data_IF_108458589595
#
_entry.id   IF_108458589595
#
_cell.length_a   1.000
_cell.length_b   1.000
_cell.length_c   1.000
_cell.angle_alpha   90.00
_cell.angle_beta   90.00
_cell.angle_gamma   90.00
#
_symmetry.space_group_name_H-M   'P 1'
#
loop_
_entity.id
_entity.type
_entity.pdbx_description
1 polymer ?
#
# COMPACT_ATOMS: atom_id res chain seq x y z
N UNK A 1 3.78 56.45 -48.79
CA UNK A 1 4.57 55.40 -48.31
C UNK A 1 5.16 56.45 -46.79
N UNK A 2 3.80 55.83 -45.73
CA UNK A 2 3.67 54.78 -45.75
C UNK A 2 4.51 53.64 -44.91
N UNK A 3 5.36 53.90 -43.84
CA UNK A 3 5.61 53.04 -42.45
C UNK A 3 5.82 53.59 -41.40
N UNK A 4 4.37 53.85 -40.43
CA UNK A 4 3.92 52.69 -39.65
C UNK A 4 5.00 53.01 -37.88
N UNK A 5 4.63 53.83 -37.48
CA UNK A 5 4.68 53.72 -35.53
C UNK A 5 4.53 52.86 -35.23
N UNK A 6 5.52 52.07 -34.70
CA UNK A 6 4.76 50.38 -34.12
C UNK A 6 5.54 50.77 -32.38
N UNK A 7 4.16 51.50 -31.66
CA UNK A 7 5.05 51.16 -30.04
C UNK A 7 4.82 49.45 -30.09
N UNK A 8 5.20 49.10 -29.25
CA UNK A 8 5.51 47.92 -28.80
C UNK A 8 4.85 47.69 -27.47
N UNK A 9 3.31 47.78 -27.40
CA UNK A 9 2.59 47.80 -26.37
C UNK A 9 2.40 46.76 -25.30
N UNK A 10 3.09 45.48 -25.65
CA UNK A 10 3.69 44.09 -25.67
C UNK A 10 4.25 44.07 -24.09
N UNK A 11 5.33 44.51 -23.70
CA UNK A 11 6.08 44.69 -22.46
C UNK A 11 5.59 45.22 -21.37
N UNK A 12 4.32 46.31 -21.48
CA UNK A 12 3.69 46.41 -20.54
C UNK A 12 2.54 45.65 -19.42
N UNK A 13 2.29 44.79 -20.68
CA UNK A 13 1.02 43.88 -19.84
C UNK A 13 1.77 42.59 -19.35
N UNK A 14 3.12 42.39 -19.47
CA UNK A 14 4.08 41.43 -18.60
C UNK A 14 4.66 41.98 -17.27
N UNK A 15 5.04 43.16 -17.35
CA UNK A 15 5.38 44.31 -16.16
C UNK A 15 4.18 44.10 -15.30
N UNK A 16 2.98 44.63 -15.81
CA UNK A 16 1.66 44.13 -14.76
C UNK A 16 1.49 43.01 -14.40
N UNK A 17 1.59 41.61 -15.10
CA UNK A 17 1.31 40.87 -14.78
C UNK A 17 2.57 40.38 -13.58
N UNK A 18 3.78 40.61 -13.90
CA UNK A 18 4.71 40.39 -13.06
C UNK A 18 4.86 41.53 -11.38
N UNK A 19 4.10 42.61 -11.24
CA UNK A 19 3.97 43.12 -10.38
C UNK A 19 2.82 42.41 -9.66
N UNK A 20 1.16 42.00 -10.35
CA UNK A 20 0.46 41.47 -9.92
C UNK A 20 1.15 40.21 -9.11
N UNK A 21 1.78 39.27 -9.75
CA UNK A 21 2.34 37.93 -9.17
C UNK A 21 2.80 38.79 -7.65
N UNK A 22 4.05 39.26 -7.74
CA UNK A 22 5.00 40.09 -6.79
C UNK A 22 3.72 40.95 -5.73
N UNK A 23 2.71 41.40 -6.08
CA UNK A 23 1.56 41.73 -4.69
C UNK A 23 1.02 40.70 -4.27
N UNK A 24 0.47 39.53 -5.16
CA UNK A 24 -0.13 38.31 -4.18
C UNK A 24 1.17 37.83 -3.31
N UNK A 25 2.30 37.52 -3.42
CA UNK A 25 3.58 37.14 -2.92
C UNK A 25 3.63 37.95 -1.38
N UNK A 26 4.10 38.71 -1.70
CA UNK A 26 3.73 40.31 -0.57
C UNK A 26 2.67 39.80 0.15
N UNK A 27 1.04 40.05 -0.16
CA UNK A 27 0.05 40.00 0.53
C UNK A 27 0.18 38.43 1.63
N UNK A 28 0.16 37.37 1.02
CA UNK A 28 0.62 36.14 1.87
C UNK A 28 1.63 36.17 2.87
N UNK A 29 2.94 37.30 2.72
CA UNK A 29 3.80 36.69 3.63
C UNK A 29 3.20 38.05 4.70
N UNK A 30 2.42 38.72 4.90
CA UNK A 30 2.15 39.56 5.47
C UNK A 30 1.07 39.15 6.62
N UNK A 31 -0.08 38.18 6.19
CA UNK A 31 -0.93 37.74 6.63
C UNK A 31 -1.49 36.76 7.31
N UNK A 32 0.01 36.07 7.20
CA UNK A 32 0.31 34.66 8.38
C UNK A 32 1.38 34.85 8.93
N UNK A 33 1.20 34.43 10.10
CA UNK A 33 2.60 34.63 11.43
C UNK A 33 3.55 32.97 10.82
N UNK A 34 4.58 33.69 9.98
CA UNK A 34 5.43 32.58 9.57
C UNK A 34 5.87 31.78 10.87
N UNK A 35 5.08 30.08 10.93
CA UNK A 35 5.63 29.27 11.85
C UNK A 35 7.04 29.05 12.18
N UNK A 36 8.08 28.89 13.01
CA UNK A 36 9.56 28.48 12.72
C UNK A 36 9.34 26.50 12.60
N UNK A 37 10.30 26.45 12.35
CA UNK A 37 10.11 25.11 11.86
C UNK A 37 10.39 24.14 13.28
N UNK A 38 10.39 25.07 14.51
CA UNK A 38 10.39 23.97 15.22
C UNK A 38 8.85 23.92 15.81
N UNK A 39 8.40 25.21 15.47
CA UNK A 39 6.66 25.20 16.13
C UNK A 39 6.08 23.96 14.84
N UNK A 40 6.18 24.18 13.97
CA UNK A 40 5.61 23.16 12.67
C UNK A 40 5.95 21.73 13.43
N UNK A 41 6.77 21.29 13.45
CA UNK A 41 7.76 19.89 14.17
C UNK A 41 6.75 19.41 15.40
N UNK A 42 6.61 20.89 16.60
CA UNK A 42 6.01 20.36 17.43
C UNK A 42 4.13 20.17 17.44
N UNK A 43 3.59 20.56 16.75
CA UNK A 43 2.42 20.41 16.04
C UNK A 43 2.07 18.99 15.53
N UNK A 44 3.03 18.50 14.74
CA UNK A 44 3.16 17.65 13.95
C UNK A 44 3.39 16.26 15.02
N UNK A 45 4.27 16.32 16.05
CA UNK A 45 4.87 15.55 16.97
C UNK A 45 3.48 15.35 18.18
N UNK A 46 2.69 16.31 18.35
CA UNK A 46 1.45 16.41 18.79
C UNK A 46 0.55 15.67 17.93
N UNK A 47 -0.25 16.15 16.79
CA UNK A 47 -0.59 15.22 16.38
C UNK A 47 -0.46 13.88 15.97
N UNK A 48 0.49 13.42 16.41
CA UNK A 48 1.21 11.71 16.22
C UNK A 48 1.18 11.16 17.66
N UNK A 49 0.85 12.01 18.72
CA UNK A 49 0.76 11.23 19.68
C UNK A 49 -0.94 11.08 20.39
N UNK A 50 -1.49 12.10 19.43
CA UNK A 50 -3.11 12.35 20.28
C UNK A 50 -3.81 11.29 18.99
N UNK A 51 -3.64 10.32 18.66
CA UNK A 51 -4.44 8.47 17.75
C UNK A 51 -4.84 8.51 19.34
N UNK A 52 -5.95 8.29 19.66
CA UNK A 52 -6.79 7.15 20.80
C UNK A 52 -6.36 5.82 20.15
N UNK A 53 -5.83 4.72 20.01
CA UNK A 53 -6.16 3.46 19.59
C UNK A 53 -6.63 2.75 20.86
N UNK A 54 -8.05 2.83 20.82
CA UNK A 54 -9.10 1.67 21.58
C UNK A 54 -8.69 0.79 21.55
N UNK A 55 -7.98 -0.17 22.11
CA UNK A 55 -8.02 -1.46 22.71
C UNK A 55 -6.48 -1.58 23.11
N UNK A 56 -7.14 -1.55 24.66
CA UNK A 56 -6.05 -1.72 25.91
C UNK A 56 -6.31 -3.70 25.68
N UNK A 57 -4.87 -4.23 24.98
CA UNK A 57 -4.60 -5.68 24.99
C UNK A 57 -3.23 -5.56 25.43
N UNK A 58 -2.52 -5.89 26.61
CA UNK A 58 -1.40 -6.28 27.12
C UNK A 58 -0.59 -7.18 26.39
N UNK A 59 -0.25 -6.57 24.97
CA UNK A 59 0.84 -7.55 24.49
C UNK A 59 1.87 -5.95 23.39
N UNK A 60 3.00 -6.20 23.79
CA UNK A 60 4.00 -4.99 23.18
C UNK A 60 3.85 -5.01 21.82
N UNK A 61 2.87 -3.50 21.23
CA UNK A 61 2.78 -3.36 19.80
C UNK A 61 4.37 -3.64 19.11
N UNK A 62 3.75 -3.94 18.37
CA UNK A 62 5.28 -4.09 16.96
C UNK A 62 5.98 -2.77 16.88
N UNK A 63 5.40 -1.75 17.03
CA UNK A 63 5.73 -0.11 16.92
C UNK A 63 6.89 0.00 18.42
N UNK A 64 6.07 -0.71 19.66
CA UNK A 64 6.87 -0.43 20.49
C UNK A 64 8.41 -1.36 20.60
N UNK A 65 8.17 -2.59 20.22
CA UNK A 65 9.40 -3.42 20.14
C UNK A 65 11.03 -2.75 18.73
N UNK A 66 9.87 -2.35 18.15
CA UNK A 66 10.75 -1.52 16.75
C UNK A 66 11.83 -0.18 17.49
N UNK A 67 10.48 0.75 17.77
CA UNK A 67 11.56 1.83 18.93
C UNK A 67 12.59 1.53 19.86
N UNK A 68 11.88 0.19 21.26
CA UNK A 68 13.13 -0.12 21.74
C UNK A 68 14.23 -0.46 21.11
N UNK A 69 14.34 -1.44 19.89
CA UNK A 69 15.37 -2.02 18.80
C UNK A 69 16.51 -0.67 18.28
N UNK A 70 15.30 0.38 17.48
CA UNK A 70 15.72 1.42 17.28
C UNK A 70 17.05 1.87 18.46
N UNK A 71 16.54 2.50 19.59
CA UNK A 71 16.84 3.00 20.99
C UNK A 71 18.07 2.48 21.11
N UNK A 72 18.01 0.88 21.11
CA UNK A 72 19.46 -0.30 21.55
C UNK A 72 20.74 0.55 20.63
N UNK A 73 19.83 0.32 19.08
CA UNK A 73 20.91 0.15 18.35
C UNK A 73 21.69 1.64 18.44
N UNK A 74 20.91 2.91 18.47
CA UNK A 74 21.69 4.33 18.65
C UNK A 74 22.38 3.92 20.43
N UNK A 75 22.06 3.58 21.47
CA UNK A 75 22.93 3.19 22.57
C UNK A 75 23.94 2.55 22.34
N UNK A 76 24.17 1.41 21.37
CA UNK A 76 25.24 0.81 21.17
C UNK A 76 26.30 1.53 20.09
N UNK A 77 25.64 2.56 19.13
CA UNK A 77 26.43 3.08 18.14
C UNK A 77 27.19 4.04 19.37
N UNK A 78 26.77 4.70 20.35
CA UNK A 78 27.25 5.64 21.69
C UNK A 78 28.22 5.33 22.26
N UNK A 79 28.50 4.06 22.62
CA UNK A 79 29.26 3.02 22.99
C UNK A 79 30.61 2.71 22.45
N UNK A 80 29.68 2.67 20.92
CA UNK A 80 31.52 2.15 20.52
C UNK A 80 32.70 3.26 19.96
N UNK A 81 31.91 4.53 19.79
CA UNK A 81 32.95 5.61 20.34
C UNK A 81 33.99 6.02 21.70
N UNK A 82 33.46 4.90 22.46
CA UNK A 82 33.98 5.56 24.00
C UNK A 82 35.22 5.11 24.64
N UNK A 83 36.24 5.42 24.41
CA UNK A 83 37.56 4.98 24.83
C UNK A 83 37.05 4.46 26.14
N UNK A 84 36.56 5.42 27.06
CA UNK A 84 35.88 4.99 28.17
C UNK A 84 35.55 3.30 28.65
N UNK A 85 34.90 2.74 27.91
CA UNK A 85 34.77 1.51 27.77
C UNK A 85 35.47 0.35 27.92
N UNK A 86 36.79 0.38 27.01
CA UNK A 86 37.83 -0.12 26.98
C UNK A 86 38.67 0.03 28.02
N UNK A 87 38.94 1.06 28.66
CA UNK A 87 39.60 1.34 30.10
C UNK A 87 38.91 0.29 30.97
N UNK A 88 37.43 0.42 31.32
CA UNK A 88 36.98 -0.08 32.33
C UNK A 88 37.16 -1.58 32.14
N UNK A 89 36.69 -2.04 30.72
CA UNK A 89 37.12 -3.77 30.34
C UNK A 89 38.31 -3.97 31.14
N UNK A 90 39.49 -3.29 30.72
CA UNK A 90 41.28 -3.60 31.16
C UNK A 90 41.18 -3.56 32.54
N UNK A 91 40.14 -2.88 33.64
CA UNK A 91 40.43 -3.73 34.83
C UNK A 91 39.89 -4.41 35.07
N UNK A 92 39.19 -4.86 35.08
CA UNK A 92 37.89 -6.17 35.18
C UNK A 92 38.96 -7.45 35.39
N UNK A 93 38.59 -8.36 36.33
CA UNK A 93 39.61 -9.80 36.83
C UNK A 93 39.37 -10.64 35.61
N UNK A 94 40.00 -11.65 35.27
CA UNK A 94 40.03 -12.91 34.73
C UNK A 94 38.15 -13.43 34.78
N UNK A 95 37.69 -13.20 36.15
CA UNK A 95 36.06 -13.68 36.23
C UNK A 95 35.04 -12.80 35.44
N UNK A 96 35.20 -11.47 35.52
CA UNK A 96 34.52 -10.65 35.36
C UNK A 96 34.39 -10.46 33.91
N UNK A 97 35.55 -10.83 33.34
CA UNK A 97 35.90 -11.02 31.77
C UNK A 97 34.81 -12.03 31.29
N UNK A 98 35.22 -13.40 31.86
CA UNK A 98 34.47 -14.44 31.05
C UNK A 98 32.75 -13.71 31.45
N UNK A 99 32.17 -13.38 32.48
CA UNK A 99 30.90 -13.10 32.99
C UNK A 99 30.50 -12.33 31.49
N UNK A 100 31.35 -11.33 31.39
CA UNK A 100 30.87 -10.87 30.21
C UNK A 100 30.77 -10.72 28.74
N UNK A 101 32.05 -11.52 28.87
CA UNK A 101 31.97 -12.10 27.74
C UNK A 101 30.90 -13.23 27.05
N UNK A 102 30.42 -13.73 28.08
CA UNK A 102 28.76 -14.75 28.23
C UNK A 102 27.96 -14.28 28.35
N UNK A 103 27.60 -12.96 28.78
CA UNK A 103 26.68 -11.69 28.38
C UNK A 103 26.33 -11.28 27.01
N UNK A 104 27.56 -10.98 26.44
CA UNK A 104 28.11 -10.60 25.14
C UNK A 104 27.33 -11.68 24.15
N UNK A 105 28.10 -12.93 24.55
CA UNK A 105 27.56 -14.16 23.42
C UNK A 105 26.05 -14.57 23.50
N UNK A 106 26.19 -14.21 24.91
CA UNK A 106 23.94 -15.02 25.33
C UNK A 106 23.45 -13.15 24.47
N UNK A 107 23.65 -12.43 24.40
CA UNK A 107 22.85 -11.13 23.97
C UNK A 107 23.27 -11.41 22.36
N UNK A 108 24.12 -12.02 21.51
CA UNK A 108 24.35 -11.96 20.32
C UNK A 108 23.50 -12.83 19.92
N UNK A 109 23.12 -14.08 20.53
CA UNK A 109 22.29 -14.94 20.47
C UNK A 109 21.35 -14.80 20.08
N UNK A 110 20.32 -14.24 20.74
CA UNK A 110 19.28 -14.13 21.27
C UNK A 110 18.74 -12.06 20.19
N UNK A 111 19.92 -11.86 19.94
CA UNK A 111 19.27 -10.45 18.84
C UNK A 111 19.63 -11.64 17.39
N UNK A 112 20.58 -12.36 17.14
CA UNK A 112 20.67 -13.23 16.12
C UNK A 112 19.03 -14.20 15.88
N UNK A 113 18.55 -14.60 16.49
CA UNK A 113 17.44 -15.20 16.99
C UNK A 113 16.19 -14.89 16.72
N UNK A 114 15.94 -13.30 17.23
CA UNK A 114 15.36 -12.18 17.37
C UNK A 114 15.48 -11.85 15.47
N UNK A 115 16.33 -11.81 14.84
CA UNK A 115 16.47 -10.92 13.18
C UNK A 115 16.35 -12.11 12.53
N UNK A 116 16.37 -13.47 13.23
CA UNK A 116 16.19 -14.34 12.18
C UNK A 116 14.26 -14.54 11.83
N UNK A 117 13.80 -14.10 13.30
CA UNK A 117 12.52 -14.34 13.19
C UNK A 117 11.61 -13.15 12.50
N UNK A 118 12.45 -11.75 12.85
CA UNK A 118 12.19 -10.44 12.06
C UNK A 118 11.91 -10.58 10.13
N UNK A 119 13.17 -11.61 9.80
CA UNK A 119 13.41 -11.58 8.51
C UNK A 119 12.37 -13.03 8.01
N UNK A 120 11.72 -13.94 8.37
CA UNK A 120 11.07 -14.98 8.34
C UNK A 120 9.66 -13.99 8.57
N UNK A 121 9.31 -13.16 9.09
CA UNK A 121 8.09 -12.63 9.10
C UNK A 121 7.66 -11.49 8.28
N UNK A 122 8.79 -10.84 7.79
CA UNK A 122 8.97 -10.08 6.82
C UNK A 122 9.04 -10.67 5.56
N UNK A 123 9.19 -11.94 5.47
CA UNK A 123 9.15 -12.58 3.85
C UNK A 123 7.22 -12.96 3.99
N UNK A 124 6.88 -13.38 5.17
CA UNK A 124 5.60 -13.71 5.28
C UNK A 124 4.38 -12.32 4.55
N UNK A 125 4.75 -11.69 5.11
CA UNK A 125 4.05 -10.09 4.90
C UNK A 125 4.37 -9.74 3.51
N UNK A 126 6.00 -9.80 3.23
CA UNK A 126 5.98 -9.68 1.51
C UNK A 126 4.72 -10.71 0.69
N UNK A 127 4.65 -11.83 0.62
CA UNK A 127 3.54 -12.76 0.06
C UNK A 127 2.58 -12.69 0.00
N UNK A 128 1.56 -11.73 1.73
CA UNK A 128 0.69 -11.26 1.58
C UNK A 128 0.56 -10.02 0.50
N UNK A 129 1.59 -8.91 0.73
CA UNK A 129 1.29 -8.26 -0.19
C UNK A 129 0.95 -8.16 -1.59
N UNK A 130 1.81 -9.42 -2.01
CA UNK A 130 1.67 -10.01 -3.25
C UNK A 130 0.66 -10.37 -3.94
N UNK A 131 0.48 -11.31 -3.02
CA UNK A 131 -1.01 -11.72 -2.68
C UNK A 131 -2.25 -10.94 -2.97
N UNK A 132 -2.22 -9.72 -2.44
CA UNK A 132 -3.37 -8.82 -2.34
C UNK A 132 -3.18 -8.24 -3.57
N UNK A 133 -1.60 -7.39 -3.63
CA UNK A 133 -1.48 -6.48 -5.39
C UNK A 133 -2.13 -7.10 -6.25
N UNK A 134 -1.53 -9.11 -6.37
CA UNK A 134 -2.23 -9.74 -7.51
C UNK A 134 -3.58 -9.57 -7.94
N UNK A 135 -4.36 -9.81 -6.61
CA UNK A 135 -5.58 -9.55 -6.53
C UNK A 135 -6.20 -8.80 -7.54
N UNK A 136 -5.67 -7.18 -6.41
CA UNK A 136 -6.58 -6.41 -6.87
C UNK A 136 -6.05 -5.76 -8.61
N UNK A 137 -5.02 -6.44 -8.80
CA UNK A 137 -4.68 -6.41 -10.87
C UNK A 137 -5.42 -7.17 -11.30
N UNK A 138 -5.58 -8.29 -10.72
CA UNK A 138 -6.66 -8.97 -11.57
C UNK A 138 -7.64 -8.84 -11.43
N UNK A 139 -8.43 -8.39 -10.24
CA UNK A 139 -9.72 -7.54 -10.06
C UNK A 139 -9.88 -6.55 -11.37
N UNK A 140 -8.95 -5.52 -11.23
CA UNK A 140 -9.49 -4.26 -11.96
C UNK A 140 -9.61 -4.68 -13.56
N UNK A 141 -8.66 -5.49 -14.02
CA UNK A 141 -8.54 -6.09 -15.27
C UNK A 141 -9.97 -6.91 -15.85
N UNK A 142 -10.51 -7.90 -14.68
CA UNK A 142 -11.55 -8.40 -15.08
C UNK A 142 -12.81 -7.47 -15.28
N UNK A 143 -13.06 -6.15 -14.18
CA UNK A 143 -13.76 -5.16 -14.29
C UNK A 143 -13.70 -4.32 -15.67
N UNK A 144 -12.60 -3.86 -15.92
CA UNK A 144 -12.53 -3.22 -17.62
C UNK A 144 -12.69 -3.96 -18.70
N UNK A 145 -12.22 -5.03 -18.73
CA UNK A 145 -12.78 -6.54 -19.37
C UNK A 145 -14.40 -6.20 -19.58
N UNK A 146 -14.79 -6.72 -18.62
CA UNK A 146 -16.36 -6.41 -18.61
C UNK A 146 -17.12 -4.75 -18.92
N UNK A 147 -16.40 -3.98 -18.62
CA UNK A 147 -17.01 -2.63 -19.26
C UNK A 147 -16.97 -2.70 -20.59
N UNK A 148 -16.06 -2.86 -21.02
CA UNK A 148 -15.58 -3.10 -22.65
C UNK A 148 -16.48 -4.24 -22.94
N UNK A 149 -16.69 -4.80 -22.39
CA UNK A 149 -17.65 -5.92 -22.84
C UNK A 149 -19.18 -5.13 -23.45
N UNK A 150 -19.23 -4.69 -22.35
CA UNK A 150 -21.05 -3.91 -22.28
C UNK A 150 -20.71 -2.59 -23.52
N UNK A 151 -20.44 -1.93 -23.52
CA UNK A 151 -20.19 -1.05 -24.73
C UNK A 151 -20.04 -1.44 -25.76
N UNK A 152 -19.37 -2.39 -26.33
CA UNK A 152 -19.32 -3.27 -27.12
C UNK A 152 -20.38 -4.08 -27.93
N UNK A 153 -21.19 -4.47 -26.88
CA UNK A 153 -22.60 -5.31 -26.53
C UNK A 153 -23.68 -3.87 -27.24
N UNK A 154 -23.61 -3.04 -26.62
CA UNK A 154 -24.39 -1.48 -26.92
C UNK A 154 -24.05 -0.60 -28.10
N UNK A 155 -23.11 -1.33 -28.52
CA UNK A 155 -22.77 -0.64 -30.30
C UNK A 155 -23.97 -1.69 -31.08
N UNK A 156 -23.30 -2.75 -30.88
CA UNK A 156 -24.24 -3.60 -31.57
C UNK A 156 -25.67 -3.80 -31.89
N UNK A 157 -25.96 -3.86 -30.39
CA UNK A 157 -27.58 -3.11 -30.34
C UNK A 157 -28.34 -2.57 -31.46
N UNK A 158 -27.18 -0.71 -31.30
CA UNK A 158 -27.54 0.38 -32.21
C UNK A 158 -26.78 0.17 -33.99
N UNK A 159 -26.36 -0.75 -33.87
CA UNK A 159 -26.56 -1.48 -35.53
C UNK A 159 -27.65 -2.42 -35.95
N UNK A 160 -27.82 -3.30 -35.14
CA UNK A 160 -29.16 -3.85 -35.20
C UNK A 160 -29.73 -3.74 -35.40
N UNK A 161 -30.62 -2.59 -35.53
CA UNK A 161 -32.24 -2.03 -35.63
C UNK A 161 -32.65 -2.55 -36.85
N UNK A 162 -32.42 -3.12 -37.76
CA UNK A 162 -33.15 -3.41 -38.99
C UNK A 162 -33.46 -4.73 -39.82
N UNK A 163 -33.66 -5.95 -38.55
CA UNK A 163 -34.02 -6.87 -39.27
C UNK A 163 -34.55 -8.23 -38.34
N UNK A 164 -35.15 -8.59 -37.92
CA UNK A 164 -35.60 -10.03 -37.50
C UNK A 164 -35.52 -11.01 -38.27
N UNK A 165 -34.88 -11.87 -37.93
CA UNK A 165 -34.44 -13.33 -38.08
C UNK A 165 -34.60 -13.93 -37.05
N UNK A 166 -35.44 -15.43 -37.24
CA UNK A 166 -35.78 -16.13 -36.42
C UNK A 166 -34.66 -17.39 -36.40
N UNK A 167 -33.98 -17.61 -35.91
CA UNK A 167 -32.63 -18.38 -35.96
C UNK A 167 -32.30 -19.52 -34.70
N UNK A 168 -32.57 -20.37 -34.08
CA UNK A 168 -32.34 -21.71 -33.53
C UNK A 168 -31.22 -21.18 -32.43
N UNK A 169 -31.43 -20.89 -31.16
CA UNK A 169 -30.70 -20.77 -30.13
C UNK A 169 -29.38 -22.03 -30.18
N UNK A 170 -28.52 -22.17 -30.89
CA UNK A 170 -27.66 -23.43 -30.38
C UNK A 170 -27.32 -23.14 -29.23
N UNK A 171 -26.96 -23.95 -28.07
CA UNK A 171 -26.82 -23.68 -26.38
C UNK A 171 -25.25 -24.30 -26.24
N UNK A 172 -24.66 -23.93 -27.76
CA UNK A 172 -22.96 -23.36 -27.90
C UNK A 172 -22.74 -21.99 -26.94
N UNK A 173 -22.01 -22.07 -26.35
CA UNK A 173 -21.11 -21.10 -25.02
C UNK A 173 -20.95 -19.65 -26.07
N UNK A 174 -21.70 -18.77 -25.65
CA UNK A 174 -21.06 -17.34 -26.22
C UNK A 174 -19.99 -17.20 -25.88
N UNK A 175 -19.49 -16.40 -26.93
CA UNK A 175 -17.67 -15.66 -26.28
C UNK A 175 -18.65 -14.51 -24.69
N UNK A 176 -17.54 -14.66 -24.17
CA UNK A 176 -17.97 -13.75 -22.84
C UNK A 176 -19.01 -13.98 -21.86
N UNK A 177 -19.78 -15.54 -21.79
CA UNK A 177 -20.48 -15.89 -20.82
C UNK A 177 -19.87 -16.52 -19.67
N UNK A 178 -18.51 -16.96 -19.03
CA UNK A 178 -18.16 -16.83 -18.28
C UNK A 178 -17.57 -15.09 -17.52
N UNK A 179 -17.09 -14.46 -18.31
CA UNK A 179 -16.49 -13.13 -17.85
C UNK A 179 -17.63 -12.64 -17.41
N UNK A 180 -18.94 -12.61 -17.37
CA UNK A 180 -20.17 -11.98 -17.15
C UNK A 180 -20.82 -12.54 -15.67
N UNK A 181 -20.09 -13.44 -15.10
CA UNK A 181 -20.72 -14.33 -14.08
C UNK A 181 -20.23 -13.38 -12.79
N UNK A 182 -21.22 -13.64 -11.53
CA UNK A 182 -21.05 -12.90 -10.02
C UNK A 182 -20.21 -13.91 -9.86
N UNK A 183 -19.33 -13.31 -8.83
CA UNK A 183 -18.18 -14.47 -7.80
C UNK A 183 -19.06 -13.72 -6.38
N UNK A 184 -20.38 -14.73 -5.76
CA UNK A 184 -20.55 -14.41 -4.46
C UNK A 184 -20.00 -14.07 -3.51
N UNK A 185 -20.21 -13.24 -2.41
CA UNK A 185 -18.89 -13.14 -1.26
C UNK A 185 -19.76 -12.80 -0.36
N UNK A 186 -19.44 -13.27 1.07
CA UNK A 186 -20.11 -12.63 2.35
C UNK A 186 -19.05 -11.52 2.66
N UNK A 187 -19.44 -10.30 3.45
CA UNK A 187 -19.00 -10.05 4.15
C UNK A 187 -18.58 -10.09 5.22
N UNK A 188 -17.50 -11.35 6.02
CA UNK A 188 -16.96 -10.93 7.21
C UNK A 188 -17.08 -10.13 8.14
N UNK A 189 -16.95 -9.97 9.46
CA UNK A 189 -15.88 -8.82 10.18
C UNK A 189 -14.65 -9.00 10.00
N UNK A 190 -13.85 -8.58 9.22
CA UNK A 190 -12.72 -8.14 8.32
C UNK A 190 -12.26 -8.40 6.99
N UNK A 191 -11.17 -7.99 6.77
CA UNK A 191 -11.06 -8.42 5.42
C UNK A 191 -10.62 -10.02 5.06
N UNK A 192 -10.50 -10.52 3.96
CA UNK A 192 -10.56 -11.28 3.43
C UNK A 192 -9.49 -11.89 3.73
N UNK A 193 -8.91 -13.64 3.85
CA UNK A 193 -7.92 -14.46 3.83
C UNK A 193 -6.89 -14.38 2.98
N UNK A 194 -5.76 -14.83 3.52
CA UNK A 194 -4.55 -15.00 1.90
C UNK A 194 -4.98 -16.09 1.15
N UNK A 195 -5.99 -17.12 1.91
CA UNK A 195 -6.09 -18.46 1.16
C UNK A 195 -7.92 -18.17 0.45
N UNK A 196 -8.46 -16.97 0.58
CA UNK A 196 -9.44 -16.49 0.01
C UNK A 196 -9.06 -15.30 -1.02
N UNK A 197 -8.26 -15.11 -0.60
CA UNK A 197 -7.70 -13.89 -1.59
C UNK A 197 -7.21 -14.84 -3.04
N UNK A 198 -6.27 -15.86 -2.82
CA UNK A 198 -6.12 -16.61 -3.84
C UNK A 198 -6.85 -17.46 -4.50
N UNK A 199 -7.47 -18.15 -3.57
CA UNK A 199 -9.03 -18.72 -4.33
C UNK A 199 -9.78 -17.39 -5.42
N UNK A 200 -10.28 -16.49 -5.08
CA UNK A 200 -11.23 -15.12 -5.69
C UNK A 200 -10.11 -14.78 -7.00
N UNK A 201 -8.71 -14.79 -6.59
CA UNK A 201 -7.60 -14.75 -7.51
C UNK A 201 -7.64 -15.85 -9.34
N UNK A 202 -7.70 -17.26 -8.46
CA UNK A 202 -7.96 -17.97 -9.31
C UNK A 202 -9.28 -17.60 -10.02
N UNK A 203 -10.56 -18.02 -9.50
CA UNK A 203 -11.22 -17.58 -10.29
C UNK A 203 -11.17 -16.39 -10.96
N UNK A 204 -11.00 -15.14 -10.77
CA UNK A 204 -10.82 -14.09 -11.85
C UNK A 204 -10.21 -13.98 -13.00
N UNK A 205 -8.72 -14.83 -12.59
CA UNK A 205 -8.29 -15.73 -14.06
C UNK A 205 -8.74 -16.00 -14.72
N UNK A 206 -9.72 -16.45 -14.43
CA UNK A 206 -10.73 -18.18 -15.09
C UNK A 206 -11.50 -16.87 -15.76
N UNK A 207 -12.30 -16.12 -15.02
CA UNK A 207 -13.25 -15.04 -16.18
C UNK A 207 -12.50 -14.28 -17.06
N UNK A 208 -11.76 -13.72 -16.55
CA UNK A 208 -10.34 -12.95 -17.47
C UNK A 208 -10.54 -13.99 -18.65
N UNK A 209 -10.25 -15.22 -18.70
CA UNK A 209 -10.30 -15.98 -20.07
C UNK A 209 -11.34 -16.95 -20.43
N UNK A 210 -12.15 -16.33 -20.13
CA UNK A 210 -13.59 -16.93 -20.30
C UNK A 210 -13.51 -18.49 -20.21
N UNK A 211 -12.72 -19.11 -19.38
CA UNK A 211 -12.29 -20.41 -19.51
C UNK A 211 -13.66 -21.38 -18.38
N UNK A 212 -13.87 -22.72 -19.29
CA UNK A 212 -14.82 -23.69 -18.73
C UNK A 212 -14.66 -24.11 -17.35
N UNK A 213 -13.26 -23.31 -16.76
CA UNK A 213 -13.46 -24.35 -15.37
C UNK A 213 -13.90 -23.33 -14.16
N UNK A 214 -14.49 -22.02 -14.86
CA UNK A 214 -15.10 -20.91 -13.91
C UNK A 214 -16.38 -21.93 -13.42
N UNK A 215 -17.51 -22.19 -13.41
CA UNK A 215 -18.04 -23.00 -12.70
C UNK A 215 -17.88 -24.14 -11.88
N UNK A 216 -16.50 -24.94 -11.62
CA UNK A 216 -15.83 -25.73 -11.12
C UNK A 216 -15.42 -24.72 -9.73
N UNK A 217 -14.36 -23.60 -9.99
CA UNK A 217 -14.13 -22.99 -9.30
C UNK A 217 -15.08 -22.37 -8.19
N UNK A 218 -16.09 -21.90 -8.84
CA UNK A 218 -17.06 -21.35 -7.85
C UNK A 218 -17.67 -22.25 -6.97
N UNK A 219 -18.02 -23.73 -7.83
CA UNK A 219 -18.84 -24.71 -6.72
C UNK A 219 -17.71 -24.95 -5.43
N UNK A 220 -16.32 -24.79 -5.85
CA UNK A 220 -14.97 -25.12 -4.96
C UNK A 220 -15.46 -24.20 -3.39
N UNK A 221 -15.35 -22.73 -4.93
CA UNK A 221 -15.44 -21.71 -3.64
C UNK A 221 -16.43 -21.69 -2.34
N UNK A 222 -18.00 -21.61 -3.34
CA UNK A 222 -19.06 -21.90 -2.01
C UNK A 222 -18.80 -22.86 -1.01
N UNK A 223 -18.66 -23.79 -1.46
CA UNK A 223 -18.63 -25.03 -0.69
C UNK A 223 -17.73 -25.00 0.57
N UNK A 224 -16.10 -24.79 0.14
CA UNK A 224 -15.38 -24.64 0.80
C UNK A 224 -15.60 -23.39 1.94
N UNK A 225 -15.53 -22.27 1.13
CA UNK A 225 -15.52 -20.89 1.89
C UNK A 225 -16.94 -20.13 2.48
N UNK A 226 -17.91 -20.74 1.26
CA UNK A 226 -19.25 -20.04 1.90
C UNK A 226 -19.81 -20.90 2.98
N UNK A 227 -19.75 -21.87 2.36
CA UNK A 227 -20.40 -22.98 2.98
C UNK A 227 -20.22 -24.82 3.76
N UNK A 228 -18.89 -23.91 4.50
CA UNK A 228 -17.76 -25.31 5.26
C UNK A 228 -19.14 -26.25 5.48
N UNK A 229 -18.55 -27.81 5.11
CA UNK A 229 -19.57 -28.59 5.75
C UNK A 229 -18.77 -28.93 7.00
#
# INVERSE_FOLDING_TARGET
VNDNLNLDLSDDEELREQLDMHSIIVSCINDEPLFTAEQVIEEIEEMMQESPDPEDDETPTQSDRLSILSQEIQTLKRSSTNNSYEERVKRLSVAELNELLEEIETAIKDYSEELVQQLALRDELEFEKEVKNSFISVLIEVQNKQREHKETAKKKKKLKNGSPQNGKQERGHMPGTYLTTVIPYEKKNGPPSVEDLQTLTKILHAMKEDSEKVPSLLTDYILKVLCPT
#
